data_IF_668496162322
#
_entry.id   IF_668496162322
#
_cell.length_a   1.000
_cell.length_b   1.000
_cell.length_c   1.000
_cell.angle_alpha   90.00
_cell.angle_beta   90.00
_cell.angle_gamma   90.00
#
_symmetry.space_group_name_H-M   'P 1'
#
loop_
_entity.id
_entity.type
_entity.pdbx_description
1 polymer ?
#
# COMPACT_ATOMS: atom_id res chain seq x y z
N UNK A 1 -45.92 21.33 -80.81
CA UNK A 1 -45.97 20.50 -79.87
C UNK A 1 -44.71 21.39 -79.23
N UNK A 2 -44.40 22.27 -78.28
CA UNK A 2 -43.19 22.76 -77.75
C UNK A 2 -43.40 23.44 -76.55
N UNK A 3 -44.78 23.17 -76.00
CA UNK A 3 -44.49 24.19 -74.54
C UNK A 3 -44.76 22.95 -73.30
N UNK A 4 -45.00 21.58 -74.01
CA UNK A 4 -44.90 21.07 -72.70
C UNK A 4 -43.66 20.55 -71.47
N UNK A 5 -42.77 21.16 -72.67
CA UNK A 5 -41.13 20.66 -71.95
C UNK A 5 -40.41 21.57 -71.51
N UNK A 6 -40.69 22.91 -71.13
CA UNK A 6 -40.55 23.95 -70.60
C UNK A 6 -41.09 23.91 -68.88
N UNK A 7 -42.88 23.84 -69.19
CA UNK A 7 -42.94 23.81 -68.03
C UNK A 7 -42.60 22.74 -67.04
N UNK A 8 -42.39 21.57 -67.83
CA UNK A 8 -41.57 20.17 -67.00
C UNK A 8 -39.76 20.76 -66.87
N UNK A 9 -39.52 21.16 -67.45
CA UNK A 9 -38.20 21.26 -66.97
C UNK A 9 -38.12 22.97 -65.81
N UNK A 10 -39.19 23.75 -65.46
CA UNK A 10 -39.25 24.53 -64.62
C UNK A 10 -39.59 23.75 -63.44
N UNK A 11 -40.68 22.97 -63.40
CA UNK A 11 -41.19 22.03 -62.35
C UNK A 11 -39.29 21.14 -61.83
N UNK A 12 -38.70 20.47 -62.58
CA UNK A 12 -37.60 20.20 -62.05
C UNK A 12 -36.32 21.09 -61.62
N UNK A 13 -36.11 22.56 -62.21
CA UNK A 13 -35.87 23.51 -60.96
C UNK A 13 -36.28 24.10 -60.16
N UNK A 14 -37.46 23.39 -59.58
CA UNK A 14 -38.54 23.92 -58.22
C UNK A 14 -38.05 22.80 -57.61
N UNK A 15 -37.35 21.71 -57.81
CA UNK A 15 -36.86 20.71 -57.13
C UNK A 15 -35.37 21.50 -56.31
N UNK A 16 -35.99 22.20 -55.60
CA UNK A 16 -34.58 23.16 -55.16
C UNK A 16 -34.27 22.67 -53.88
N UNK A 17 -33.03 21.97 -53.94
CA UNK A 17 -31.94 22.06 -53.03
C UNK A 17 -32.72 21.84 -51.47
N UNK A 18 -32.70 20.14 -51.34
CA UNK A 18 -32.84 20.14 -50.09
C UNK A 18 -30.96 20.12 -49.50
N UNK A 19 -31.61 21.47 -48.66
CA UNK A 19 -30.37 21.56 -47.52
C UNK A 19 -30.31 20.41 -46.86
N UNK A 20 -29.36 19.68 -46.84
CA UNK A 20 -28.85 18.77 -45.83
C UNK A 20 -28.85 19.13 -44.63
N UNK A 21 -29.32 19.08 -43.44
CA UNK A 21 -29.34 20.09 -41.98
C UNK A 21 -27.59 19.78 -41.94
N UNK A 22 -27.00 21.10 -41.91
CA UNK A 22 -25.47 21.10 -41.66
C UNK A 22 -25.28 20.21 -40.45
N UNK A 23 -24.44 19.10 -40.47
CA UNK A 23 -24.34 17.73 -39.98
C UNK A 23 -24.03 18.28 -38.48
N UNK A 24 -24.77 17.96 -37.27
CA UNK A 24 -25.11 18.76 -36.35
C UNK A 24 -23.39 18.61 -36.09
N UNK A 25 -22.61 19.21 -36.07
CA UNK A 25 -21.48 19.71 -35.21
C UNK A 25 -21.26 19.56 -33.92
N UNK A 26 -21.13 18.23 -33.53
CA UNK A 26 -21.48 17.59 -32.23
C UNK A 26 -20.89 18.58 -30.87
N UNK A 27 -19.85 19.83 -31.58
CA UNK A 27 -19.53 20.57 -30.74
C UNK A 27 -20.65 21.18 -30.47
N UNK A 28 -21.12 21.23 -29.48
CA UNK A 28 -20.84 21.89 -28.22
C UNK A 28 -20.71 20.80 -26.97
N UNK A 29 -19.67 20.01 -26.82
CA UNK A 29 -19.38 19.33 -25.46
C UNK A 29 -19.27 20.83 -25.18
N UNK A 30 -20.76 21.27 -24.09
CA UNK A 30 -20.70 21.78 -23.17
C UNK A 30 -19.77 22.35 -21.88
N UNK A 31 -18.84 23.12 -21.85
CA UNK A 31 -17.28 23.01 -20.87
C UNK A 31 -17.29 22.35 -19.82
N UNK A 32 -18.62 21.54 -19.20
CA UNK A 32 -18.46 21.04 -18.53
C UNK A 32 -17.94 19.63 -18.90
N UNK A 33 -17.61 18.83 -19.63
CA UNK A 33 -16.62 17.91 -19.77
C UNK A 33 -15.13 18.04 -19.69
N UNK A 34 -14.68 19.53 -19.81
CA UNK A 34 -13.37 19.49 -18.94
C UNK A 34 -13.68 19.37 -17.80
N UNK A 35 -14.15 19.73 -17.14
CA UNK A 35 -14.35 19.76 -15.81
C UNK A 35 -14.45 18.19 -15.24
N UNK A 36 -15.45 17.51 -15.95
CA UNK A 36 -14.97 15.58 -15.77
C UNK A 36 -13.58 15.35 -16.11
N UNK A 37 -12.92 15.81 -17.04
CA UNK A 37 -11.80 15.29 -17.44
C UNK A 37 -11.08 15.69 -16.51
N UNK A 38 -10.96 16.81 -15.90
CA UNK A 38 -9.82 17.75 -15.13
C UNK A 38 -10.08 16.32 -13.84
N UNK A 39 -11.32 16.44 -13.40
CA UNK A 39 -11.78 15.43 -12.27
C UNK A 39 -11.22 14.35 -12.11
N UNK A 40 -11.41 13.95 -13.63
CA UNK A 40 -11.00 12.30 -13.66
C UNK A 40 -9.04 12.10 -13.51
N UNK A 41 -8.46 13.26 -14.07
CA UNK A 41 -7.05 13.44 -14.32
C UNK A 41 -6.78 13.75 -12.98
N UNK A 42 -7.71 14.39 -11.89
CA UNK A 42 -6.87 14.65 -10.63
C UNK A 42 -6.86 13.56 -9.40
N UNK A 43 -8.34 12.45 -10.17
CA UNK A 43 -8.53 11.31 -8.85
C UNK A 43 -7.37 10.90 -9.40
N UNK A 44 -7.18 10.68 -10.74
CA UNK A 44 -6.01 9.64 -11.57
C UNK A 44 -4.48 9.66 -11.04
N UNK A 45 -4.27 11.32 -10.78
CA UNK A 45 -3.01 11.82 -9.90
C UNK A 45 -3.41 11.93 -8.17
N UNK A 46 -4.30 11.68 -7.69
CA UNK A 46 -4.11 11.09 -6.35
C UNK A 46 -4.30 9.96 -6.39
N UNK A 47 -4.58 8.90 -6.42
CA UNK A 47 -4.17 7.21 -6.74
C UNK A 47 -3.00 7.25 -7.15
N UNK A 48 -2.67 7.67 -8.35
CA UNK A 48 -0.91 7.53 -8.47
C UNK A 48 0.03 7.51 -7.47
N UNK A 49 0.04 8.86 -7.03
CA UNK A 49 0.78 9.43 -5.63
C UNK A 49 0.91 8.52 -4.63
N UNK A 50 -0.49 8.51 -4.46
CA UNK A 50 -0.99 7.33 -2.96
C UNK A 50 -0.62 6.22 -3.25
N UNK A 51 -0.60 5.61 -4.87
CA UNK A 51 0.47 3.80 -4.99
C UNK A 51 1.74 3.79 -4.60
N UNK A 52 2.24 5.34 -5.17
CA UNK A 52 3.92 5.05 -5.31
C UNK A 52 4.24 5.73 -3.91
N UNK A 53 3.71 6.35 -3.34
CA UNK A 53 3.78 6.05 -1.81
C UNK A 53 3.45 5.02 -0.73
N UNK A 54 2.86 4.60 -1.26
CA UNK A 54 2.81 2.91 -0.73
C UNK A 54 3.59 2.40 -1.08
N UNK A 55 3.68 2.56 -2.66
CA UNK A 55 5.48 1.45 -2.98
C UNK A 55 6.35 1.75 -2.46
N UNK A 56 6.55 2.68 -2.26
CA UNK A 56 7.74 3.10 -1.45
C UNK A 56 8.14 2.68 0.12
N UNK A 57 6.88 3.09 1.22
CA UNK A 57 7.04 2.66 2.51
C UNK A 57 7.11 0.97 2.22
N UNK A 58 6.22 0.41 1.83
CA UNK A 58 6.52 -1.17 1.89
C UNK A 58 7.55 -1.83 0.38
N UNK A 59 8.95 -0.85 0.43
CA UNK A 59 9.58 -2.06 -0.10
C UNK A 59 10.62 -2.25 1.38
N UNK A 60 11.01 -1.97 2.37
CA UNK A 60 11.66 -2.32 3.17
C UNK A 60 10.57 -4.00 4.01
N UNK A 61 9.46 -3.51 3.83
CA UNK A 61 8.69 -4.95 4.48
C UNK A 61 9.03 -5.94 3.92
N UNK A 62 8.75 -5.69 2.18
CA UNK A 62 9.01 -6.78 1.01
C UNK A 62 10.53 -7.46 1.20
N UNK A 63 11.24 -6.51 1.67
CA UNK A 63 12.68 -7.12 1.65
C UNK A 63 13.18 -7.91 3.07
N UNK A 64 12.21 -7.70 4.49
CA UNK A 64 12.30 -8.03 4.99
C UNK A 64 11.72 -9.47 5.15
N UNK A 65 10.08 -9.39 4.86
CA UNK A 65 9.44 -10.86 4.27
C UNK A 65 10.40 -11.91 3.29
N UNK A 66 10.82 -11.53 2.41
CA UNK A 66 11.96 -12.00 1.67
C UNK A 66 12.80 -12.85 2.57
N UNK A 67 13.67 -12.02 3.02
CA UNK A 67 14.52 -12.97 4.13
C UNK A 67 13.99 -13.99 5.39
N UNK A 68 12.93 -13.71 5.47
CA UNK A 68 12.38 -14.06 6.42
C UNK A 68 11.46 -15.47 5.58
N UNK A 69 11.03 -15.65 5.05
CA UNK A 69 10.78 -16.61 3.90
C UNK A 69 11.92 -17.67 3.42
N UNK A 70 13.18 -16.64 3.12
CA UNK A 70 14.61 -18.05 3.20
C UNK A 70 14.86 -18.42 4.30
N UNK A 71 14.40 -17.68 5.44
CA UNK A 71 15.03 -18.05 6.99
C UNK A 71 14.13 -18.85 7.28
N UNK A 72 12.86 -19.26 6.77
CA UNK A 72 11.93 -20.14 7.53
C UNK A 72 12.63 -21.50 6.72
N UNK A 73 12.59 -21.41 5.12
CA UNK A 73 13.00 -22.64 4.27
C UNK A 73 14.26 -22.87 4.85
N UNK A 74 15.24 -22.42 5.80
CA UNK A 74 16.66 -22.58 5.85
C UNK A 74 16.78 -23.68 7.38
N UNK A 75 17.11 -24.63 7.27
CA UNK A 75 17.88 -25.43 8.80
C UNK A 75 18.62 -24.85 9.28
N UNK A 76 18.85 -23.69 9.63
CA UNK A 76 19.31 -22.77 10.29
C UNK A 76 19.42 -22.63 12.22
N UNK A 77 19.97 -23.03 12.91
CA UNK A 77 19.17 -23.05 13.94
C UNK A 77 18.84 -22.01 14.70
N UNK A 78 20.26 -20.90 14.16
CA UNK A 78 19.78 -19.95 14.82
C UNK A 78 18.50 -18.80 13.72
N UNK A 79 17.91 -19.43 13.66
CA UNK A 79 16.61 -18.77 13.14
C UNK A 79 16.07 -17.82 13.77
N UNK A 80 15.57 -18.06 14.88
CA UNK A 80 14.86 -17.08 15.57
C UNK A 80 15.67 -16.11 16.13
N UNK A 81 17.04 -16.15 16.44
CA UNK A 81 18.03 -14.70 16.84
C UNK A 81 17.74 -13.64 15.34
N UNK A 82 18.15 -14.36 13.93
CA UNK A 82 18.07 -13.95 12.51
C UNK A 82 17.01 -13.55 12.72
N UNK A 83 15.40 -13.71 12.99
CA UNK A 83 14.30 -13.49 12.82
C UNK A 83 13.76 -12.29 13.89
N UNK A 84 14.57 -12.40 14.88
CA UNK A 84 14.83 -11.07 16.07
C UNK A 84 15.59 -9.81 14.90
N UNK A 85 16.56 -10.13 14.58
CA UNK A 85 17.29 -9.22 14.23
C UNK A 85 16.69 -8.83 12.94
N UNK A 86 15.91 -9.68 12.31
CA UNK A 86 15.63 -8.85 11.13
C UNK A 86 14.25 -7.59 11.39
N UNK A 87 13.01 -8.23 12.30
CA UNK A 87 12.38 -7.21 12.85
C UNK A 87 12.59 -6.28 13.27
N UNK A 88 14.01 -6.20 14.15
CA UNK A 88 14.82 -5.22 14.54
C UNK A 88 15.07 -4.19 13.37
N UNK A 89 15.58 -4.53 12.43
CA UNK A 89 16.41 -4.00 11.23
C UNK A 89 15.22 -3.18 10.81
N UNK A 90 14.31 -4.17 10.47
CA UNK A 90 13.02 -3.65 9.98
C UNK A 90 12.10 -2.08 10.74
N UNK A 91 12.28 -2.61 12.10
CA UNK A 91 11.48 -1.44 12.80
C UNK A 91 12.62 -0.46 12.78
N UNK A 92 14.03 0.06 13.02
CA UNK A 92 14.73 0.81 12.47
C UNK A 92 14.15 1.86 10.88
N UNK A 93 13.57 1.10 10.41
CA UNK A 93 13.14 2.00 8.85
C UNK A 93 11.72 2.76 9.22
N UNK A 94 11.42 2.61 10.10
CA UNK A 94 9.64 3.25 10.36
C UNK A 94 9.88 3.99 11.40
N UNK A 95 10.69 3.36 12.28
CA UNK A 95 10.76 4.37 14.05
C UNK A 95 12.13 4.98 13.60
N UNK A 96 11.93 6.28 14.29
CA UNK A 96 13.04 7.70 14.12
C UNK A 96 14.25 6.60 15.12
N UNK A 97 15.67 6.66 14.71
CA UNK A 97 16.71 6.11 15.23
C UNK A 97 17.43 6.44 16.56
N UNK A 98 16.64 7.60 17.05
CA UNK A 98 17.01 7.82 18.37
C UNK A 98 16.38 7.16 19.40
N UNK A 99 15.11 6.56 18.75
CA UNK A 99 14.07 5.75 19.77
C UNK A 99 14.70 4.37 19.78
N UNK A 100 15.17 3.71 19.11
CA UNK A 100 15.31 2.45 18.61
C UNK A 100 16.69 1.76 18.59
N UNK A 101 17.89 2.91 18.61
CA UNK A 101 19.32 2.62 19.06
C UNK A 101 19.59 2.27 20.52
N UNK A 102 18.90 2.64 21.26
CA UNK A 102 18.95 2.75 22.81
C UNK A 102 17.99 1.15 22.80
N UNK A 103 17.22 1.22 22.48
CA UNK A 103 16.07 -0.40 22.65
C UNK A 103 16.80 -1.44 23.38
N UNK A 104 16.86 -1.39 24.85
CA UNK A 104 16.97 -2.69 25.38
C UNK A 104 16.22 -4.03 24.93
N UNK A 105 16.44 -4.99 25.56
CA UNK A 105 15.44 -5.78 25.64
C UNK A 105 13.85 -6.21 25.86
N UNK A 106 14.05 -5.16 27.42
CA UNK A 106 12.40 -5.02 28.04
C UNK A 106 11.94 -3.65 26.59
N UNK A 107 12.36 -2.88 26.37
CA UNK A 107 11.69 -1.67 25.33
C UNK A 107 11.27 -2.54 24.21
N UNK A 108 12.46 -3.14 23.67
CA UNK A 108 11.71 -3.89 22.47
C UNK A 108 10.65 -4.83 22.81
N UNK A 109 10.53 -5.11 23.88
CA UNK A 109 9.31 -6.15 24.08
C UNK A 109 7.58 -5.33 24.18
N UNK A 110 7.89 -4.25 24.86
CA UNK A 110 7.19 -3.43 24.86
C UNK A 110 6.74 -2.89 23.64
N UNK A 111 7.52 -2.35 22.65
CA UNK A 111 7.50 -1.93 21.46
C UNK A 111 6.82 -2.80 20.57
N UNK A 112 6.99 -4.26 20.52
CA UNK A 112 6.67 -5.23 19.96
C UNK A 112 4.78 -5.16 20.47
N UNK A 113 4.65 -5.41 21.54
CA UNK A 113 3.18 -5.49 22.00
C UNK A 113 2.40 -3.95 22.16
N UNK A 114 3.38 -3.00 22.07
CA UNK A 114 2.36 -1.47 21.49
C UNK A 114 2.07 -1.91 19.61
N UNK A 115 2.67 -2.37 18.73
CA UNK A 115 2.97 -2.77 17.48
C UNK A 115 1.83 -3.93 17.28
N UNK A 116 1.81 -4.59 18.31
CA UNK A 116 1.25 -6.03 18.66
C UNK A 116 -0.28 -5.24 17.86
N UNK A 117 -0.98 -5.44 16.17
CA UNK A 117 -1.97 -5.12 15.72
C UNK A 117 -2.77 -6.84 16.03
N UNK A 118 -2.67 -7.76 16.83
CA UNK A 118 -2.92 -8.83 16.79
C UNK A 118 -2.24 -10.11 15.98
N UNK A 119 -1.05 -10.13 15.53
CA UNK A 119 -0.21 -10.68 14.80
C UNK A 119 0.23 -11.65 15.42
N UNK A 120 0.95 -11.26 16.30
CA UNK A 120 2.11 -12.09 17.71
C UNK A 120 1.05 -12.59 18.34
N UNK A 121 1.03 -14.19 18.43
CA UNK A 121 0.46 -14.48 19.52
C UNK A 121 1.04 -14.58 20.97
N UNK A 122 1.06 -15.01 22.05
CA UNK A 122 1.45 -14.88 23.19
C UNK A 122 2.49 -16.06 23.37
N UNK A 123 2.69 -17.07 22.56
CA UNK A 123 3.53 -18.10 22.57
C UNK A 123 4.75 -17.58 21.70
N UNK A 124 4.54 -16.72 20.47
CA UNK A 124 5.58 -16.54 19.88
C UNK A 124 5.99 -15.48 20.39
N UNK A 125 5.66 -14.40 21.40
CA UNK A 125 5.69 -13.47 22.30
C UNK A 125 7.07 -14.12 23.66
N UNK A 126 6.72 -14.72 24.22
CA UNK A 126 7.14 -16.01 25.30
C UNK A 126 8.73 -16.06 25.01
N UNK A 127 8.31 -16.60 23.22
CA UNK A 127 9.63 -16.87 22.58
C UNK A 127 10.97 -16.08 22.23
N UNK A 128 10.48 -15.09 22.49
CA UNK A 128 10.70 -13.81 22.30
C UNK A 128 11.70 -12.88 23.55
N UNK A 129 10.67 -13.40 25.07
CA UNK A 129 11.17 -12.73 26.03
C UNK A 129 12.28 -13.22 26.27
N UNK A 130 12.72 -15.03 26.33
CA UNK A 130 13.65 -15.73 26.84
C UNK A 130 14.84 -15.39 25.92
N UNK A 131 14.84 -15.07 24.68
CA UNK A 131 15.78 -15.42 23.45
C UNK A 131 17.26 -14.98 24.05
N UNK A 132 17.52 -13.96 25.14
CA UNK A 132 18.56 -13.45 25.06
C UNK A 132 19.61 -14.70 26.36
N UNK A 133 18.50 -15.58 26.61
CA UNK A 133 19.02 -16.44 27.88
C UNK A 133 18.79 -17.54 26.84
N UNK A 134 18.45 -17.94 25.89
CA UNK A 134 18.07 -19.32 25.67
C UNK A 134 19.40 -19.75 24.70
N UNK A 135 19.83 -21.34 24.60
CA UNK A 135 21.20 -21.44 24.19
C UNK A 135 20.24 -21.54 22.12
N UNK A 136 21.69 -22.09 21.29
CA UNK A 136 21.19 -21.69 19.78
C UNK A 136 20.15 -22.73 19.44
N UNK A 137 20.26 -24.26 20.46
CA UNK A 137 19.16 -24.93 20.19
C UNK A 137 17.39 -24.72 20.98
N UNK A 138 17.43 -23.41 21.33
CA UNK A 138 16.03 -23.74 22.90
C UNK A 138 15.19 -23.27 20.91
N UNK A 139 15.80 -23.13 19.87
CA UNK A 139 14.44 -23.27 18.61
C UNK A 139 14.24 -24.46 18.23
N UNK A 140 14.28 -26.04 18.68
CA UNK A 140 13.71 -27.34 18.58
C UNK A 140 12.73 -27.64 19.18
N UNK A 141 12.18 -27.10 20.32
CA UNK A 141 11.19 -27.40 20.72
C UNK A 141 9.70 -26.25 20.54
N UNK A 142 10.35 -25.34 19.30
CA UNK A 142 9.29 -24.46 18.91
C UNK A 142 8.79 -24.51 17.74
N UNK A 143 7.43 -24.59 17.94
CA UNK A 143 6.91 -24.53 16.22
C UNK A 143 7.29 -23.33 14.85
N UNK A 144 8.40 -23.54 14.46
CA UNK A 144 8.84 -22.58 13.60
C UNK A 144 7.62 -22.28 12.58
N UNK A 145 7.21 -22.95 11.95
CA UNK A 145 6.27 -22.54 10.85
C UNK A 145 4.94 -21.76 11.39
N UNK A 146 4.38 -22.44 12.79
CA UNK A 146 3.69 -20.80 13.45
C UNK A 146 4.66 -19.41 13.47
N UNK A 147 5.57 -19.87 14.45
CA UNK A 147 6.13 -18.55 14.70
C UNK A 147 6.59 -17.45 13.81
N UNK A 148 7.09 -17.89 12.43
CA UNK A 148 7.63 -17.46 11.32
C UNK A 148 6.35 -17.18 10.39
N UNK A 149 4.99 -17.72 10.94
CA UNK A 149 3.80 -16.98 10.16
C UNK A 149 3.06 -15.57 10.64
N UNK A 150 3.64 -15.55 12.13
CA UNK A 150 3.04 -14.79 13.00
C UNK A 150 4.59 -13.47 13.10
N UNK A 151 5.70 -14.06 12.98
CA UNK A 151 6.68 -12.84 12.50
C UNK A 151 6.23 -12.04 10.98
N UNK A 152 5.69 -12.98 10.13
CA UNK A 152 5.66 -12.43 8.77
C UNK A 152 4.93 -11.28 8.77
N UNK A 153 3.25 -12.05 9.25
CA UNK A 153 2.12 -10.46 9.48
C UNK A 153 2.25 -9.73 10.13
N UNK A 154 3.14 -9.91 11.11
CA UNK A 154 3.55 -8.41 11.85
C UNK A 154 4.55 -7.73 11.00
N UNK A 155 5.45 -8.07 10.54
CA UNK A 155 6.18 -7.53 9.37
C UNK A 155 5.60 -6.98 8.12
N UNK A 156 4.39 -7.11 7.81
CA UNK A 156 3.65 -6.72 6.96
C UNK A 156 2.78 -5.35 7.33
N UNK A 157 2.22 -5.77 8.48
CA UNK A 157 1.32 -4.49 8.94
C UNK A 157 2.23 -3.88 9.44
N UNK A 158 3.16 -3.68 10.26
CA UNK A 158 4.23 -2.99 10.83
C UNK A 158 4.18 -1.08 10.06
N UNK A 159 4.12 -1.03 9.19
CA UNK A 159 3.74 0.18 8.34
C UNK A 159 2.76 1.21 8.70
N UNK A 160 1.53 0.01 8.91
CA UNK A 160 0.62 0.94 9.61
C UNK A 160 0.51 1.26 11.26
N UNK A 161 0.52 0.14 11.72
CA UNK A 161 0.52 0.03 13.12
C UNK A 161 1.86 1.21 13.68
N UNK A 162 2.67 1.26 13.03
CA UNK A 162 3.96 2.35 13.37
C UNK A 162 3.57 4.02 13.41
N UNK A 163 2.65 3.94 12.29
CA UNK A 163 2.03 5.22 12.12
C UNK A 163 0.90 5.94 13.66
N UNK A 164 0.27 5.14 14.25
CA UNK A 164 -0.80 4.70 15.23
C UNK A 164 0.31 4.92 15.91
N UNK A 165 1.52 4.37 16.38
CA UNK A 165 2.38 4.21 17.82
C UNK A 165 2.52 5.84 17.76
N UNK A 166 3.76 6.63 16.72
CA UNK A 166 4.10 7.48 16.72
C UNK A 166 2.79 8.41 17.16
N UNK A 167 2.07 8.25 16.13
CA UNK A 167 1.11 9.56 16.54
C UNK A 167 0.09 9.43 17.74
N UNK A 168 0.58 8.48 18.54
CA UNK A 168 -0.34 8.41 19.88
C UNK A 168 0.57 8.86 21.09
N UNK A 169 2.37 8.63 20.62
CA UNK A 169 3.14 9.21 21.33
C UNK A 169 3.55 10.92 21.15
N UNK A 170 3.14 11.40 19.79
CA UNK A 170 3.03 12.72 19.87
C UNK A 170 1.86 13.69 20.68
N UNK A 171 0.40 13.04 20.48
CA UNK A 171 -0.76 13.13 21.44
C UNK A 171 -0.47 13.49 22.93
N UNK A 172 0.77 12.60 23.71
CA UNK A 172 1.12 12.61 24.99
C UNK A 172 2.28 14.08 25.44
N UNK A 173 1.58 14.68 25.42
CA UNK A 173 2.72 16.32 25.61
C UNK A 173 2.92 15.71 27.04
N UNK A 174 4.00 15.93 26.88
CA UNK A 174 4.90 15.50 28.15
C UNK A 174 4.61 16.48 29.37
N UNK A 175 3.67 16.52 29.94
CA UNK A 175 3.77 16.29 31.74
C UNK A 175 4.39 15.77 32.57
N UNK A 176 5.60 17.38 32.32
CA UNK A 176 6.68 17.13 33.28
C UNK A 176 6.82 18.71 34.02
#
# INVERSE_FOLDING_TARGET
>A
MLTANSAQSQLLQQLRDIHQPEAVNWWPLATGWWIIMGLVVLIGLLLLIRFLLKRRHYRFVRFASIELHQLRKSDDPRWLAKSQNIMRRLSLCYVDEALVGSMNQQQWMQFLQATNGQQLSDETLAVFVDLPYKPATASDDVDKDSVMRDIINWAEQLPEEVKSYTQQRQEEPHHV
#
